data_IF_709655214709
#
_entry.id   IF_709655214709
#
_cell.length_a   1.000
_cell.length_b   1.000
_cell.length_c   1.000
_cell.angle_alpha   90.00
_cell.angle_beta   90.00
_cell.angle_gamma   90.00
#
_symmetry.space_group_name_H-M   'P 1'
#
loop_
_entity.id
_entity.type
_entity.pdbx_description
1 polymer ?
#
# COMPACT_ATOMS: atom_id res chain seq x y z
N UNK A 1 -38.18 3.32 68.16
CA UNK A 1 -38.41 2.43 67.35
C UNK A 1 -37.60 1.96 66.25
N UNK A 2 -37.39 0.57 66.34
CA UNK A 2 -36.19 0.03 65.54
C UNK A 2 -36.71 0.27 63.76
N UNK A 3 -37.42 0.32 63.20
CA UNK A 3 -37.86 1.07 62.02
C UNK A 3 -36.82 2.63 62.14
N UNK A 4 -36.74 3.70 62.38
CA UNK A 4 -35.69 4.83 62.58
C UNK A 4 -34.32 4.33 62.97
N UNK A 5 -33.99 3.38 63.20
CA UNK A 5 -32.48 2.64 63.02
C UNK A 5 -32.27 2.48 61.94
N UNK A 6 -33.30 1.54 61.50
CA UNK A 6 -32.92 0.62 60.14
C UNK A 6 -32.72 1.75 59.18
N UNK A 7 -33.74 2.59 59.16
CA UNK A 7 -33.92 3.99 58.16
C UNK A 7 -32.17 4.93 58.13
N UNK A 8 -31.60 5.29 59.48
CA UNK A 8 -30.78 5.76 59.42
C UNK A 8 -29.27 4.86 58.74
N UNK A 9 -29.53 3.20 59.22
CA UNK A 9 -28.07 2.45 58.07
C UNK A 9 -28.38 2.46 57.21
N UNK A 10 -30.10 2.31 56.30
CA UNK A 10 -29.67 2.17 54.97
C UNK A 10 -29.10 3.52 54.23
N UNK A 11 -29.75 4.95 55.01
CA UNK A 11 -29.61 6.36 54.44
C UNK A 11 -27.92 6.69 54.52
N UNK A 12 -27.07 5.92 55.59
CA UNK A 12 -25.97 5.91 55.82
C UNK A 12 -25.05 5.22 54.96
N UNK A 13 -25.49 4.09 54.55
CA UNK A 13 -25.15 3.05 53.52
C UNK A 13 -25.11 3.84 51.79
N UNK A 14 -26.30 4.11 52.03
CA UNK A 14 -26.28 5.53 50.37
C UNK A 14 -25.25 5.67 50.32
N UNK A 15 -24.70 6.77 51.14
CA UNK A 15 -23.97 8.18 51.09
C UNK A 15 -22.63 7.69 51.37
N UNK A 16 -22.60 6.44 52.35
CA UNK A 16 -20.79 5.94 52.49
C UNK A 16 -20.46 6.21 50.76
N UNK A 17 -19.05 6.80 50.76
CA UNK A 17 -18.27 6.67 49.71
C UNK A 17 -17.40 4.95 49.46
N UNK A 18 -17.79 4.33 47.91
CA UNK A 18 -16.77 3.19 47.94
C UNK A 18 -15.66 2.92 47.07
N UNK A 19 -14.65 3.01 47.88
CA UNK A 19 -13.16 2.12 47.02
C UNK A 19 -13.80 1.34 45.76
N UNK A 20 -13.10 1.52 45.06
CA UNK A 20 -11.55 2.48 44.18
C UNK A 20 -12.73 3.39 43.76
N UNK A 21 -13.61 3.82 43.39
CA UNK A 21 -14.44 4.53 42.56
C UNK A 21 -14.95 5.89 43.48
N UNK A 22 -14.65 6.24 44.70
CA UNK A 22 -14.96 7.51 45.71
C UNK A 22 -16.34 7.95 45.13
N UNK A 23 -17.40 6.96 44.91
CA UNK A 23 -18.49 7.65 44.80
C UNK A 23 -19.56 7.17 45.58
N UNK A 24 -20.71 7.12 45.99
CA UNK A 24 -21.75 6.60 46.59
C UNK A 24 -22.56 6.03 46.02
N UNK A 25 -23.37 5.19 46.57
CA UNK A 25 -24.79 4.70 45.65
C UNK A 25 -25.30 5.88 44.97
N UNK A 26 -25.72 6.29 46.05
CA UNK A 26 -26.80 7.89 45.98
C UNK A 26 -26.24 8.67 44.75
N UNK A 27 -24.87 9.10 44.45
CA UNK A 27 -24.28 9.72 44.07
C UNK A 27 -24.21 8.79 41.97
N UNK A 28 -24.25 7.62 42.21
CA UNK A 28 -24.47 7.06 41.09
C UNK A 28 -25.20 6.94 40.27
N UNK A 29 -26.83 6.40 41.65
CA UNK A 29 -28.32 6.57 40.98
C UNK A 29 -28.01 8.18 40.08
N UNK A 30 -27.72 9.17 41.18
CA UNK A 30 -28.15 10.73 40.26
C UNK A 30 -27.40 10.63 38.97
N UNK A 31 -26.79 10.21 38.94
CA UNK A 31 -25.93 10.28 37.16
C UNK A 31 -26.23 9.74 36.33
N UNK A 32 -27.16 7.95 36.89
CA UNK A 32 -27.97 7.54 36.00
C UNK A 32 -28.77 8.10 35.35
N UNK A 33 -29.66 8.47 36.38
CA UNK A 33 -30.74 9.56 36.16
C UNK A 33 -30.93 10.85 35.41
N UNK A 34 -29.52 11.40 34.92
CA UNK A 34 -29.09 12.30 33.86
C UNK A 34 -28.81 12.29 32.65
N UNK A 35 -28.65 10.85 32.67
CA UNK A 35 -28.16 10.05 31.38
C UNK A 35 -29.39 10.52 30.33
N UNK A 36 -29.55 11.08 28.90
CA UNK A 36 -30.58 10.54 28.16
C UNK A 36 -30.75 9.54 28.14
N UNK A 37 -31.91 8.82 27.75
CA UNK A 37 -32.65 6.77 27.53
C UNK A 37 -31.98 6.94 26.02
N UNK A 38 -31.51 8.24 25.05
CA UNK A 38 -30.68 7.55 23.77
C UNK A 38 -29.26 7.46 23.81
N UNK A 39 -28.99 7.26 24.89
CA UNK A 39 -27.45 7.07 25.49
C UNK A 39 -27.30 4.98 25.57
N UNK A 40 -27.54 4.42 24.73
CA UNK A 40 -27.62 3.12 25.15
C UNK A 40 -26.06 2.71 24.51
N UNK A 41 -25.63 1.85 25.00
CA UNK A 41 -24.29 0.70 25.41
C UNK A 41 -24.42 -0.37 25.42
N UNK A 42 -24.11 -1.81 25.03
CA UNK A 42 -24.04 -2.73 24.76
C UNK A 42 -22.83 -3.53 25.12
N UNK A 43 -21.73 -2.97 25.45
CA UNK A 43 -20.66 -3.11 26.05
C UNK A 43 -20.76 -3.35 27.87
N UNK A 44 -20.24 -4.22 27.99
CA UNK A 44 -20.15 -4.76 29.75
C UNK A 44 -18.53 -4.76 30.16
N UNK A 45 -18.45 -3.62 30.86
CA UNK A 45 -17.09 -3.41 31.68
C UNK A 45 -16.94 -4.65 32.74
N UNK A 46 -16.71 -5.78 32.98
CA UNK A 46 -16.45 -6.51 33.63
C UNK A 46 -15.31 -6.83 35.27
N UNK A 47 -15.76 -7.74 36.56
CA UNK A 47 -15.03 -7.54 37.29
C UNK A 47 -13.60 -6.37 36.99
N UNK A 48 -12.95 -7.31 36.77
CA UNK A 48 -11.28 -6.78 37.02
C UNK A 48 -10.98 -5.34 36.57
N UNK A 49 -11.60 -5.43 35.24
CA UNK A 49 -11.78 -4.34 34.35
C UNK A 49 -12.49 -2.97 35.52
N UNK A 50 -13.25 -3.09 35.72
CA UNK A 50 -14.29 -2.28 36.58
C UNK A 50 -13.17 -1.63 37.86
N UNK A 51 -12.57 -2.51 38.22
CA UNK A 51 -11.84 -1.96 39.85
C UNK A 51 -10.64 -1.54 39.07
N UNK A 52 -10.03 -1.84 38.26
CA UNK A 52 -9.03 -0.68 37.65
C UNK A 52 -8.85 0.06 37.22
N UNK A 53 -10.41 0.50 36.79
CA UNK A 53 -10.98 1.61 36.37
C UNK A 53 -11.40 2.69 37.84
N UNK A 54 -10.35 3.20 38.27
CA UNK A 54 -10.18 3.91 39.67
C UNK A 54 -10.69 5.31 39.02
N UNK A 55 -11.20 6.22 40.50
CA UNK A 55 -11.27 7.65 40.33
C UNK A 55 -10.33 8.24 39.29
N UNK A 56 -9.42 7.91 39.35
CA UNK A 56 -8.32 9.25 38.71
C UNK A 56 -7.86 8.03 37.18
N UNK A 57 -8.39 6.92 36.91
CA UNK A 57 -7.80 6.48 36.14
C UNK A 57 -9.13 6.57 35.09
N UNK A 58 -10.51 6.84 35.96
CA UNK A 58 -11.98 7.14 34.85
C UNK A 58 -11.70 8.80 34.26
N UNK A 59 -10.96 9.74 35.36
CA UNK A 59 -11.01 11.37 34.90
C UNK A 59 -9.81 11.00 33.54
N UNK A 60 -9.04 10.24 33.46
CA UNK A 60 -7.90 10.59 32.75
C UNK A 60 -8.34 9.67 31.23
N UNK A 61 -8.79 8.32 31.55
CA UNK A 61 -9.81 7.84 30.54
C UNK A 61 -10.74 8.63 29.90
N UNK A 62 -11.48 9.62 30.19
CA UNK A 62 -12.42 10.28 29.63
C UNK A 62 -11.67 11.50 29.14
N UNK A 63 -10.53 12.20 30.03
CA UNK A 63 -9.98 13.32 28.92
C UNK A 63 -9.86 12.90 27.81
N UNK A 64 -8.60 11.47 27.51
CA UNK A 64 -8.58 10.98 27.13
C UNK A 64 -9.55 10.70 25.40
N UNK A 65 -10.65 10.36 26.04
CA UNK A 65 -11.69 10.03 24.69
C UNK A 65 -12.45 11.18 24.13
N UNK A 66 -12.27 12.35 25.27
CA UNK A 66 -13.07 13.08 24.65
C UNK A 66 -11.50 14.34 23.71
N UNK A 67 -10.61 13.90 24.12
CA UNK A 67 -9.73 14.28 23.10
C UNK A 67 -9.12 13.59 21.80
N UNK A 68 -9.62 12.24 21.94
CA UNK A 68 -9.86 11.49 21.16
C UNK A 68 -11.35 11.63 19.85
N UNK A 69 -12.06 11.97 20.36
CA UNK A 69 -13.22 12.39 19.88
C UNK A 69 -13.17 13.50 19.42
N UNK A 70 -12.72 14.98 19.69
CA UNK A 70 -12.58 16.30 19.40
C UNK A 70 -10.95 15.98 18.19
N UNK A 71 -10.53 14.82 18.14
CA UNK A 71 -9.49 14.97 17.07
C UNK A 71 -10.53 13.92 15.83
N UNK A 72 -11.53 13.80 16.11
CA UNK A 72 -12.24 12.78 14.89
C UNK A 72 -11.35 11.29 14.17
N UNK A 73 -11.25 11.01 15.95
CA UNK A 73 -10.82 9.73 15.85
C UNK A 73 -11.76 8.22 15.89
N UNK A 74 -13.20 8.92 16.01
CA UNK A 74 -14.26 7.96 15.24
C UNK A 74 -14.31 8.03 14.28
N UNK A 75 -14.01 9.31 13.62
CA UNK A 75 -14.76 9.17 12.07
C UNK A 75 -13.94 8.58 11.05
N UNK A 76 -12.37 8.55 11.09
CA UNK A 76 -10.98 8.59 10.62
C UNK A 76 -11.46 7.13 10.19
N UNK A 77 -11.43 6.68 8.47
CA UNK A 77 -11.37 5.65 7.85
C UNK A 77 -10.96 5.72 6.76
N UNK A 78 -10.51 4.68 6.46
CA UNK A 78 -10.11 4.58 4.74
C UNK A 78 -10.34 4.97 4.16
N UNK A 79 -12.14 5.06 4.16
CA UNK A 79 -13.19 5.91 2.82
C UNK A 79 -13.36 7.30 3.37
N UNK A 80 -12.93 8.08 4.49
CA UNK A 80 -12.91 9.35 4.93
C UNK A 80 -12.11 10.49 5.24
N UNK A 81 -10.80 9.57 4.79
CA UNK A 81 -9.63 10.58 4.62
C UNK A 81 -8.30 9.49 3.60
N UNK A 82 -7.87 10.20 3.13
CA UNK A 82 -6.75 9.30 2.58
C UNK A 82 -5.23 8.88 3.39
N UNK A 83 -5.29 9.51 4.53
CA UNK A 83 -4.67 9.04 6.01
C UNK A 83 -5.39 7.68 6.89
N UNK A 84 -6.86 7.21 6.36
CA UNK A 84 -7.41 6.30 7.64
C UNK A 84 -6.42 5.46 7.65
N UNK A 85 -5.87 4.91 6.85
CA UNK A 85 -4.88 3.44 6.74
C UNK A 85 -3.55 3.71 7.40
N UNK A 86 -2.79 4.70 7.50
CA UNK A 86 -1.86 5.25 8.52
C UNK A 86 -1.79 4.98 10.08
N UNK A 87 -3.58 5.63 9.86
CA UNK A 87 -4.01 5.55 11.65
C UNK A 87 -4.58 4.21 11.94
N UNK A 88 -4.67 3.61 11.14
CA UNK A 88 -5.54 1.96 11.22
C UNK A 88 -4.33 1.07 12.06
N UNK A 89 -3.34 1.04 10.26
CA UNK A 89 -2.17 0.23 10.93
C UNK A 89 -1.10 1.02 11.51
N UNK A 90 -1.28 1.96 12.27
CA UNK A 90 -0.33 2.85 13.27
C UNK A 90 1.00 2.75 12.91
N UNK A 91 0.94 3.30 11.45
CA UNK A 91 2.48 3.30 10.44
C UNK A 91 3.45 4.82 11.28
N UNK A 92 2.32 5.78 11.27
CA UNK A 92 2.71 7.23 11.66
C UNK A 92 2.62 8.08 12.90
N UNK A 93 3.57 7.33 13.69
CA UNK A 93 3.43 7.06 15.31
C UNK A 93 3.84 8.51 16.00
N UNK A 94 5.11 9.17 15.20
CA UNK A 94 5.68 10.46 16.05
C UNK A 94 5.14 11.37 15.26
N UNK A 95 5.19 12.90 15.83
CA UNK A 95 5.38 14.18 14.59
C UNK A 95 6.31 14.39 14.05
N UNK A 96 7.61 14.11 14.34
CA UNK A 96 8.15 13.42 13.51
C UNK A 96 8.42 12.40 11.75
N UNK A 97 7.65 11.84 12.32
CA UNK A 97 7.27 10.94 10.91
C UNK A 97 6.16 11.49 10.44
N UNK A 98 5.49 12.78 10.95
CA UNK A 98 4.69 12.98 10.11
C UNK A 98 5.08 14.37 9.24
N UNK A 99 6.34 14.51 9.73
CA UNK A 99 6.96 15.87 8.66
C UNK A 99 7.73 14.90 7.99
N UNK A 100 8.61 14.01 8.11
CA UNK A 100 9.27 13.59 6.77
C UNK A 100 7.91 12.49 6.21
N UNK A 101 7.37 12.13 6.32
CA UNK A 101 6.11 11.93 4.69
C UNK A 101 6.22 13.43 4.39
N UNK A 102 5.46 14.37 4.95
CA UNK A 102 5.16 15.43 4.25
C UNK A 102 6.18 16.26 3.20
N UNK A 103 7.61 15.98 3.87
CA UNK A 103 8.74 16.49 2.66
C UNK A 103 8.52 15.56 1.84
N UNK A 104 8.95 14.05 2.20
CA UNK A 104 8.59 12.86 0.71
C UNK A 104 7.28 13.52 -0.30
N UNK A 105 6.32 13.58 0.15
CA UNK A 105 4.96 14.14 -0.47
C UNK A 105 5.54 15.09 -1.08
N UNK A 106 6.06 15.62 -0.90
CA UNK A 106 6.16 17.41 -1.33
C UNK A 106 7.23 16.98 -2.35
N UNK A 107 8.49 16.15 -2.23
CA UNK A 107 9.86 15.72 -2.85
C UNK A 107 9.47 14.95 -4.20
N UNK A 108 8.44 14.17 -4.11
CA UNK A 108 7.90 13.11 -4.78
C UNK A 108 6.58 14.32 -6.20
N UNK A 109 6.29 14.79 -5.37
CA UNK A 109 4.93 15.84 -6.17
C UNK A 109 5.61 16.98 -7.31
N UNK A 110 6.50 17.88 -6.39
CA UNK A 110 7.04 18.68 -7.43
C UNK A 110 8.51 18.44 -7.75
N UNK A 111 9.13 17.31 -7.46
CA UNK A 111 10.81 16.96 -8.46
C UNK A 111 10.45 15.78 -8.80
N UNK A 112 10.39 14.88 -7.69
CA UNK A 112 11.24 13.64 -8.51
C UNK A 112 9.83 12.87 -9.23
N UNK A 113 8.62 12.69 -9.41
CA UNK A 113 7.96 12.14 -9.98
C UNK A 113 7.69 13.21 -11.05
N UNK A 114 7.35 14.17 -11.12
CA UNK A 114 7.20 15.03 -12.40
C UNK A 114 8.65 15.48 -13.14
N UNK A 115 9.42 15.46 -12.52
CA UNK A 115 10.53 15.47 -13.76
C UNK A 115 11.25 14.04 -14.44
N UNK A 116 10.94 12.82 -13.39
CA UNK A 116 11.07 11.60 -14.24
C UNK A 116 9.83 11.38 -15.32
N UNK A 117 8.83 11.72 -15.00
CA UNK A 117 7.74 11.20 -15.86
C UNK A 117 7.81 12.47 -17.38
N UNK A 118 8.27 13.59 -17.30
CA UNK A 118 8.20 14.39 -18.32
C UNK A 118 9.64 13.92 -19.00
N UNK A 119 10.61 13.82 -18.26
CA UNK A 119 11.64 12.96 -18.85
C UNK A 119 11.75 11.72 -19.83
N UNK A 120 11.33 10.21 -19.18
CA UNK A 120 10.54 9.12 -19.44
C UNK A 120 9.70 9.83 -21.02
N UNK A 121 8.58 9.82 -20.42
CA UNK A 121 7.59 10.39 -21.80
C UNK A 121 7.99 10.97 -22.75
N UNK A 122 8.81 12.20 -22.85
CA UNK A 122 9.45 12.62 -23.94
C UNK A 122 10.36 11.63 -24.34
N UNK A 123 11.18 10.79 -23.73
CA UNK A 123 12.28 10.36 -24.61
C UNK A 123 11.54 8.84 -25.47
N UNK A 124 10.42 8.46 -24.31
CA UNK A 124 9.44 7.09 -24.87
C UNK A 124 9.09 8.06 -26.20
N UNK A 125 8.58 9.24 -26.34
CA UNK A 125 7.87 9.56 -27.70
C UNK A 125 8.98 9.20 -28.92
N UNK A 126 9.93 10.03 -28.96
CA UNK A 126 11.21 10.66 -29.19
C UNK A 126 11.52 8.86 -29.94
N UNK A 127 11.41 8.36 -29.18
CA UNK A 127 11.79 6.39 -29.72
C UNK A 127 10.51 5.93 -30.21
N UNK A 128 9.45 6.29 -30.44
CA UNK A 128 8.33 5.80 -31.39
C UNK A 128 7.79 4.84 -30.74
N UNK A 129 7.79 4.59 -28.97
CA UNK A 129 7.47 3.71 -28.48
C UNK A 129 5.90 4.12 -27.82
N UNK A 130 5.57 3.19 -27.03
CA UNK A 130 3.60 3.48 -26.64
C UNK A 130 4.16 4.36 -25.22
N UNK A 131 3.25 5.25 -24.86
CA UNK A 131 3.41 6.07 -23.43
C UNK A 131 2.90 4.94 -22.52
N UNK A 132 3.38 4.84 -21.83
CA UNK A 132 2.90 3.81 -20.57
C UNK A 132 1.98 4.56 -19.36
N UNK A 133 1.03 3.97 -18.93
CA UNK A 133 0.06 4.81 -17.97
C UNK A 133 -0.04 4.10 -16.66
N UNK A 134 0.87 3.71 -16.24
CA UNK A 134 1.17 3.22 -14.75
C UNK A 134 3.01 3.15 -14.55
N UNK A 135 3.40 2.92 -13.01
CA UNK A 135 4.39 3.21 -12.77
C UNK A 135 4.99 1.61 -12.97
N UNK A 136 4.31 0.66 -12.98
CA UNK A 136 4.98 -0.58 -13.38
C UNK A 136 5.27 -0.67 -14.57
N UNK A 137 5.08 -0.30 -15.64
CA UNK A 137 4.88 -0.57 -17.00
C UNK A 137 6.08 0.32 -17.90
N UNK A 138 6.52 1.04 -16.89
CA UNK A 138 7.97 1.93 -17.04
C UNK A 138 9.10 1.08 -16.52
N UNK A 139 9.24 0.21 -15.28
CA UNK A 139 9.91 -1.13 -15.38
C UNK A 139 9.94 -2.37 -16.44
N UNK A 140 8.89 -2.57 -16.90
CA UNK A 140 8.70 -3.60 -17.93
C UNK A 140 9.38 -2.83 -19.12
N UNK A 141 8.93 -1.96 -19.30
CA UNK A 141 9.82 -1.09 -20.73
C UNK A 141 11.47 -1.60 -20.80
N UNK A 142 11.64 -0.92 -19.41
CA UNK A 142 12.98 -0.75 -19.26
C UNK A 142 13.63 -1.68 -19.13
N UNK A 143 13.02 -2.87 -18.62
CA UNK A 143 13.62 -3.98 -18.70
C UNK A 143 13.75 -5.06 -20.42
N UNK A 144 12.68 -4.56 -21.04
CA UNK A 144 12.88 -5.41 -22.51
C UNK A 144 13.71 -4.18 -23.01
N UNK A 145 14.23 -3.19 -23.22
CA UNK A 145 15.24 -2.48 -23.48
C UNK A 145 16.59 -2.70 -23.55
N UNK A 146 16.30 -2.71 -22.00
CA UNK A 146 18.11 -3.87 -21.31
C UNK A 146 17.99 -5.09 -21.71
N UNK A 147 17.22 -6.12 -21.76
CA UNK A 147 17.45 -7.06 -22.20
C UNK A 147 17.86 -7.46 -23.81
N UNK A 148 17.18 -6.55 -24.52
CA UNK A 148 17.19 -6.27 -25.90
C UNK A 148 19.20 -5.84 -26.08
N UNK A 149 19.36 -4.67 -25.33
CA UNK A 149 20.51 -4.20 -25.28
C UNK A 149 21.70 -5.20 -25.41
N UNK A 150 21.18 -6.10 -24.07
CA UNK A 150 22.52 -7.58 -23.71
C UNK A 150 22.36 -8.35 -24.49
N UNK A 151 21.27 -8.84 -25.42
CA UNK A 151 21.48 -9.37 -26.40
C UNK A 151 22.05 -8.97 -27.45
N UNK A 152 21.92 -7.60 -27.97
CA UNK A 152 23.03 -7.24 -29.02
C UNK A 152 24.10 -6.65 -28.54
N UNK A 153 24.28 -7.08 -27.49
CA UNK A 153 25.88 -7.26 -26.99
C UNK A 153 26.32 -8.04 -27.54
N UNK A 154 26.11 -9.43 -27.66
CA UNK A 154 26.63 -11.48 -27.77
C UNK A 154 26.03 -11.28 -28.94
N UNK A 155 24.82 -10.86 -29.89
CA UNK A 155 24.67 -11.66 -31.08
C UNK A 155 24.95 -10.07 -31.78
N UNK A 156 24.84 -10.30 -33.03
CA UNK A 156 24.54 -9.07 -34.07
C UNK A 156 22.87 -8.81 -34.39
N UNK A 157 22.70 -7.55 -35.19
CA UNK A 157 21.05 -7.46 -34.76
C UNK A 157 20.18 -9.06 -35.78
N UNK A 158 20.64 -9.75 -36.78
CA UNK A 158 20.29 -11.11 -37.71
C UNK A 158 19.74 -11.79 -36.69
N UNK A 159 19.90 -11.92 -35.36
CA UNK A 159 19.19 -12.86 -34.27
C UNK A 159 18.02 -12.67 -34.71
N UNK A 160 16.97 -11.40 -34.75
CA UNK A 160 16.01 -11.15 -34.63
C UNK A 160 15.04 -11.75 -36.16
N UNK A 161 16.14 -11.96 -36.97
CA UNK A 161 15.52 -13.13 -37.89
C UNK A 161 15.22 -14.42 -38.41
N UNK A 162 16.03 -14.90 -36.95
CA UNK A 162 15.89 -16.49 -36.57
C UNK A 162 14.43 -16.93 -36.36
N UNK A 163 14.51 -18.51 -36.43
CA UNK A 163 13.34 -19.13 -35.84
C UNK A 163 13.52 -18.78 -34.25
N UNK A 164 13.67 -18.21 -33.36
CA UNK A 164 14.26 -18.47 -31.75
C UNK A 164 13.10 -19.14 -31.11
N UNK A 165 11.90 -19.02 -31.39
CA UNK A 165 10.91 -20.50 -30.65
C UNK A 165 11.82 -22.49 -30.82
N UNK A 166 12.18 -21.74 -31.97
CA UNK A 166 12.28 -23.43 -32.37
C UNK A 166 13.91 -23.06 -32.33
N UNK A 167 14.91 -22.95 -31.94
CA UNK A 167 16.27 -22.72 -31.63
C UNK A 167 16.60 -22.84 -30.20
N UNK A 168 15.17 -21.98 -29.22
CA UNK A 168 15.36 -22.24 -27.67
C UNK A 168 14.81 -23.46 -27.42
N UNK A 169 14.20 -24.33 -28.01
CA UNK A 169 13.53 -25.65 -28.13
C UNK A 169 14.70 -26.62 -28.40
N UNK A 170 15.04 -26.48 -29.47
CA UNK A 170 16.51 -27.52 -29.73
C UNK A 170 17.75 -27.29 -28.74
N UNK A 171 18.26 -25.69 -28.71
CA UNK A 171 19.17 -25.68 -27.53
C UNK A 171 18.82 -25.96 -26.32
N UNK A 172 17.37 -26.44 -26.33
CA UNK A 172 17.05 -26.52 -24.54
C UNK A 172 18.21 -27.46 -24.31
N UNK A 173 19.32 -27.90 -22.94
CA UNK A 173 19.66 -28.42 -22.33
C UNK A 173 18.84 -30.11 -21.90
N UNK A 174 18.88 -30.97 -22.70
CA UNK A 174 17.97 -32.15 -22.53
C UNK A 174 18.25 -32.24 -20.89
N UNK A 175 17.24 -33.44 -20.12
CA UNK A 175 17.18 -33.53 -18.89
C UNK A 175 17.90 -34.74 -18.65
N UNK A 176 18.61 -35.09 -19.66
CA UNK A 176 19.14 -37.13 -19.56
C UNK A 176 20.66 -36.51 -19.27
N UNK A 177 21.14 -36.63 -17.52
CA UNK A 177 22.00 -36.30 -17.47
C UNK A 177 23.13 -38.08 -17.79
N UNK A 178 24.47 -37.63 -18.05
CA UNK A 178 25.06 -38.52 -18.85
C UNK A 178 25.60 -38.91 -19.74
N UNK A 179 26.37 -39.42 -20.53
CA UNK A 179 27.02 -39.78 -21.93
C UNK A 179 26.23 -40.18 -23.00
N UNK A 180 24.56 -40.78 -22.59
CA UNK A 180 23.88 -40.28 -23.14
C UNK A 180 23.38 -39.27 -23.94
N UNK A 181 22.76 -38.43 -23.38
CA UNK A 181 22.66 -37.15 -23.44
C UNK A 181 23.02 -36.30 -24.46
N UNK A 182 24.29 -36.77 -24.21
CA UNK A 182 25.53 -35.93 -24.80
C UNK A 182 25.54 -36.53 -26.91
N UNK A 183 25.51 -37.96 -26.58
CA UNK A 183 25.46 -38.59 -28.11
C UNK A 183 24.26 -38.68 -28.96
N UNK A 184 23.12 -38.51 -27.92
CA UNK A 184 21.75 -37.79 -28.91
C UNK A 184 21.93 -36.09 -29.13
N UNK A 185 22.52 -35.33 -28.73
CA UNK A 185 23.12 -33.82 -29.01
C UNK A 185 24.06 -34.08 -30.33
N UNK A 186 24.93 -34.59 -30.18
CA UNK A 186 26.12 -35.09 -31.10
C UNK A 186 24.91 -35.61 -32.45
N UNK A 187 23.98 -36.34 -32.57
CA UNK A 187 23.52 -37.19 -34.15
C UNK A 187 22.07 -36.46 -33.84
N UNK A 188 21.58 -35.29 -33.10
CA UNK A 188 20.51 -34.32 -33.83
C UNK A 188 20.71 -33.08 -34.61
N UNK A 189 20.36 -33.58 -36.13
CA UNK A 189 20.56 -32.41 -36.74
C UNK A 189 19.93 -30.60 -36.34
N UNK A 190 18.78 -30.95 -35.94
CA UNK A 190 18.23 -29.69 -35.52
C UNK A 190 18.93 -28.96 -34.70
N UNK A 191 19.54 -29.51 -33.49
CA UNK A 191 20.57 -28.83 -32.55
C UNK A 191 21.89 -28.73 -33.34
N UNK A 192 22.43 -29.34 -33.91
CA UNK A 192 24.00 -28.98 -35.07
C UNK A 192 23.32 -27.54 -35.86
N UNK A 193 22.23 -27.82 -36.37
CA UNK A 193 21.88 -26.46 -37.04
C UNK A 193 21.38 -25.46 -36.33
N UNK A 194 20.83 -24.98 -35.07
CA UNK A 194 20.62 -24.42 -34.61
C UNK A 194 21.73 -23.74 -33.56
N UNK A 195 22.88 -24.50 -33.01
CA UNK A 195 24.08 -24.19 -32.75
C UNK A 195 25.10 -23.14 -34.00
N UNK A 196 25.03 -24.15 -35.07
CA UNK A 196 25.84 -23.31 -35.68
C UNK A 196 25.26 -22.06 -36.59
N UNK A 197 24.33 -22.17 -36.44
CA UNK A 197 23.31 -20.48 -37.21
C UNK A 197 23.60 -19.68 -36.32
N UNK A 198 23.31 -19.64 -34.71
CA UNK A 198 23.45 -18.97 -33.88
C UNK A 198 24.81 -18.58 -33.26
N UNK A 199 25.83 -19.49 -33.57
CA UNK A 199 27.13 -19.11 -33.36
C UNK A 199 27.69 -18.75 -34.28
N UNK A 200 27.08 -18.53 -35.67
CA UNK A 200 27.66 -18.15 -36.75
C UNK A 200 27.15 -15.85 -36.55
N UNK A 201 26.23 -15.40 -35.85
CA UNK A 201 26.01 -13.81 -35.33
C UNK A 201 26.05 -14.16 -34.13
N UNK A 202 27.41 -14.74 -33.70
CA UNK A 202 27.52 -14.55 -31.88
C UNK A 202 29.04 -13.31 -32.28
N UNK A 203 28.70 -12.18 -31.36
CA UNK A 203 29.56 -11.49 -31.01
C UNK A 203 30.96 -11.66 -29.97
N UNK A 204 32.23 -12.09 -30.32
CA UNK A 204 33.23 -12.20 -29.12
C UNK A 204 33.71 -13.72 -29.42
N UNK A 205 34.16 -14.00 -27.81
CA UNK A 205 34.69 -15.50 -28.23
C UNK A 205 33.82 -16.09 -28.28
N UNK A 206 33.91 -17.85 -28.89
CA UNK A 206 32.64 -19.07 -28.84
C UNK A 206 32.50 -19.32 -28.01
N UNK A 207 30.68 -19.15 -27.63
CA UNK A 207 30.00 -19.45 -26.89
C UNK A 207 29.90 -20.83 -26.38
N UNK A 208 30.41 -21.06 -25.14
CA UNK A 208 29.91 -22.50 -24.98
C UNK A 208 28.12 -22.82 -24.77
N UNK A 209 27.83 -23.90 -25.19
CA UNK A 209 26.34 -24.62 -25.26
C UNK A 209 25.69 -24.15 -24.99
N UNK A 210 25.94 -23.35 -23.53
CA UNK A 210 25.13 -23.34 -22.18
C UNK A 210 24.88 -21.72 -22.29
N UNK A 211 25.86 -21.30 -22.67
CA UNK A 211 25.91 -19.49 -22.63
C UNK A 211 24.71 -19.22 -23.67
N UNK A 212 25.12 -20.08 -24.64
CA UNK A 212 24.38 -19.72 -26.06
C UNK A 212 22.58 -20.22 -26.02
N UNK A 213 22.57 -21.10 -25.26
CA UNK A 213 20.82 -21.29 -25.18
C UNK A 213 20.36 -20.41 -24.27
N UNK A 214 21.01 -19.52 -22.58
CA UNK A 214 20.72 -18.57 -21.83
C UNK A 214 20.14 -17.30 -23.10
N UNK A 215 21.50 -17.33 -23.85
CA UNK A 215 21.34 -15.85 -24.71
C UNK A 215 20.04 -16.16 -26.13
N UNK A 216 20.04 -17.19 -26.38
CA UNK A 216 18.81 -17.67 -27.63
C UNK A 216 17.42 -17.38 -26.72
N UNK A 217 17.53 -17.78 -25.42
CA UNK A 217 15.97 -17.46 -25.08
C UNK A 217 15.39 -16.04 -24.45
N UNK A 218 16.95 -15.58 -23.84
CA UNK A 218 16.58 -14.07 -24.14
C UNK A 218 16.15 -13.16 -25.20
N UNK A 219 17.03 -13.86 -26.30
CA UNK A 219 16.51 -13.24 -27.56
C UNK A 219 14.91 -13.47 -27.89
N UNK A 220 14.27 -15.01 -27.68
CA UNK A 220 13.19 -15.06 -27.89
C UNK A 220 12.15 -14.35 -27.01
N UNK A 221 12.39 -14.16 -25.67
CA UNK A 221 11.84 -13.02 -25.09
C UNK A 221 11.64 -12.00 -25.29
N UNK A 222 12.51 -10.83 -25.92
CA UNK A 222 12.65 -9.98 -26.48
C UNK A 222 12.05 -9.88 -27.46
N UNK A 223 11.94 -10.37 -28.46
CA UNK A 223 11.14 -10.55 -29.73
C UNK A 223 10.07 -10.69 -29.18
N UNK A 224 9.44 -11.75 -28.65
CA UNK A 224 7.89 -11.52 -28.18
C UNK A 224 7.16 -10.28 -27.19
N UNK A 225 8.31 -9.72 -26.96
CA UNK A 225 8.10 -8.34 -25.71
C UNK A 225 7.79 -7.40 -26.55
N UNK A 226 9.20 -7.11 -27.39
CA UNK A 226 8.66 -5.87 -28.30
C UNK A 226 7.69 -5.16 -29.12
N UNK A 227 6.54 -5.98 -29.64
CA UNK A 227 5.43 -5.64 -30.20
C UNK A 227 4.55 -5.19 -29.11
N UNK A 228 4.50 -5.26 -27.92
CA UNK A 228 3.88 -4.89 -26.52
C UNK A 228 4.01 -3.21 -26.26
N UNK A 229 5.34 -2.92 -26.96
CA UNK A 229 5.83 -1.34 -26.47
C UNK A 229 6.10 -0.71 -27.39
N UNK A 230 5.98 -1.22 -28.38
CA UNK A 230 6.40 -0.41 -29.67
C UNK A 230 4.88 0.27 -30.23
N UNK A 231 5.02 1.93 -30.69
CA UNK A 231 4.13 2.11 -31.13
C UNK A 231 4.08 2.83 -33.15
N UNK A 232 5.42 3.34 -33.46
CA UNK A 232 6.13 3.47 -34.95
C UNK A 232 7.18 2.72 -35.21
N UNK A 233 7.45 2.66 -36.58
CA UNK A 233 9.03 1.76 -37.07
C UNK A 233 10.20 2.17 -35.70
N UNK A 234 10.75 2.03 -34.63
CA UNK A 234 11.24 2.21 -33.84
C UNK A 234 12.44 1.08 -34.13
N UNK A 235 13.98 1.48 -34.26
CA UNK A 235 15.16 1.10 -34.39
C UNK A 235 15.53 0.66 -33.00
N UNK A 236 15.84 -0.80 -32.25
CA UNK A 236 16.14 -1.08 -30.93
C UNK A 236 17.02 0.00 -30.25
N UNK A 237 18.05 0.47 -30.97
CA UNK A 237 19.39 1.16 -30.47
C UNK A 237 18.99 2.38 -29.95
N UNK A 238 17.71 3.44 -30.85
CA UNK A 238 17.60 4.60 -30.63
C UNK A 238 16.86 4.63 -29.28
N UNK A 239 15.97 3.07 -28.64
CA UNK A 239 15.33 2.99 -27.92
C UNK A 239 16.48 3.06 -26.40
N UNK A 240 17.73 2.58 -26.69
CA UNK A 240 18.69 2.23 -25.51
C UNK A 240 19.15 3.87 -24.70
N UNK A 241 18.84 4.70 -25.25
CA UNK A 241 18.57 6.22 -24.48
C UNK A 241 17.64 6.16 -23.52
N UNK A 242 16.18 5.61 -23.47
CA UNK A 242 16.04 4.99 -22.23
C UNK A 242 16.44 4.62 -21.44
N UNK A 243 17.37 4.01 -21.40
CA UNK A 243 18.12 3.21 -20.31
C UNK A 243 18.87 4.84 -19.03
N UNK A 244 19.03 5.72 -19.34
CA UNK A 244 19.48 7.05 -18.86
C UNK A 244 18.55 7.61 -17.74
N UNK A 245 17.33 6.96 -18.32
CA UNK A 245 16.17 7.39 -17.10
C UNK A 245 16.26 6.79 -16.22
N UNK A 246 17.12 5.70 -15.93
CA UNK A 246 16.79 4.31 -14.78
C UNK A 246 17.02 4.61 -13.41
N UNK A 247 17.68 5.60 -13.47
CA UNK A 247 17.80 6.13 -11.45
C UNK A 247 17.01 7.18 -11.57
N UNK A 248 16.19 7.79 -12.26
CA UNK A 248 15.31 8.49 -11.66
C UNK A 248 14.13 7.84 -11.45
N UNK A 249 13.69 6.35 -12.46
CA UNK A 249 12.63 5.93 -12.23
C UNK A 249 13.20 4.68 -10.37
N UNK A 250 13.83 4.33 -10.40
CA UNK A 250 14.17 3.83 -9.29
C UNK A 250 13.79 4.53 -8.26
N UNK A 251 14.08 5.80 -8.39
CA UNK A 251 13.90 6.83 -7.35
C UNK A 251 12.77 7.49 -6.88
N UNK A 252 11.81 7.11 -7.85
CA UNK A 252 10.20 7.23 -7.44
C UNK A 252 10.28 6.37 -7.14
N UNK A 253 10.26 4.98 -7.68
CA UNK A 253 9.55 3.31 -7.62
C UNK A 253 9.76 3.25 -5.85
N UNK A 254 11.42 3.82 -5.26
CA UNK A 254 11.69 3.79 -3.88
C UNK A 254 10.72 4.78 -3.05
N UNK A 255 10.50 5.73 -3.39
CA UNK A 255 9.67 6.65 -2.49
C UNK A 255 8.19 6.46 -2.56
N UNK A 256 7.77 5.85 -4.14
CA UNK A 256 6.45 5.14 -3.65
C UNK A 256 5.96 4.24 -2.63
N UNK A 257 7.30 2.59 -2.65
CA UNK A 257 7.06 1.95 -1.83
C UNK A 257 7.33 2.35 -0.20
N UNK A 258 7.53 3.28 -0.06
CA UNK A 258 7.93 4.16 1.13
C UNK A 258 6.97 4.72 1.42
N UNK A 259 6.07 5.70 0.61
CA UNK A 259 4.70 6.27 1.29
C UNK A 259 3.65 5.22 0.94
N UNK A 260 3.69 4.13 0.17
CA UNK A 260 2.66 3.33 0.62
C UNK A 260 3.06 2.30 1.34
N UNK A 261 4.05 1.91 2.55
CA UNK A 261 4.22 1.30 3.53
C UNK A 261 3.71 2.40 4.60
N UNK A 262 3.78 3.41 4.52
CA UNK A 262 3.58 4.44 5.73
C UNK A 262 2.09 5.22 5.51
N UNK A 263 1.01 5.07 4.28
CA UNK A 263 -0.07 5.39 4.14
C UNK A 263 -0.74 4.08 4.58
N UNK A 264 -0.12 2.76 4.26
CA UNK A 264 -1.23 1.32 4.45
C UNK A 264 -1.83 1.52 2.61
N UNK A 265 -1.60 2.29 1.79
CA UNK A 265 -1.74 1.94 0.28
C UNK A 265 -1.44 0.40 -0.22
N UNK A 266 -2.16 0.24 -0.86
CA UNK A 266 -1.16 -1.09 -1.97
C UNK A 266 -1.55 -0.71 -3.50
N UNK A 267 -0.50 -1.29 -4.19
CA UNK A 267 -0.20 -1.19 -5.78
C UNK A 267 0.03 -0.13 -6.24
N UNK A 268 0.34 1.07 -5.61
CA UNK A 268 0.71 2.94 -6.24
C UNK A 268 1.67 2.20 -7.18
N UNK A 269 2.20 1.56 -7.37
CA UNK A 269 3.09 1.63 -8.83
C UNK A 269 2.03 0.74 -9.78
N UNK A 270 1.36 0.35 -9.90
CA UNK A 270 -0.15 -0.29 -10.62
C UNK A 270 -1.02 0.47 -10.62
N UNK A 271 -1.15 1.56 -9.87
CA UNK A 271 -2.45 2.63 -10.44
C UNK A 271 -2.02 3.75 -12.03
N UNK A 272 -3.15 3.67 -12.26
CA UNK A 272 -3.11 5.15 -13.44
C UNK A 272 -2.51 6.32 -13.27
N UNK A 273 -1.89 6.78 -13.74
CA UNK A 273 -1.27 8.13 -13.23
C UNK A 273 -2.17 9.01 -13.18
N UNK A 274 -3.33 9.40 -13.83
CA UNK A 274 -4.44 9.92 -12.79
C UNK A 274 -4.72 9.83 -11.34
N UNK A 275 -4.82 8.49 -11.55
CA UNK A 275 -5.62 8.19 -10.00
C UNK A 275 -4.19 8.20 -9.01
N UNK A 276 -2.94 7.73 -9.65
CA UNK A 276 -1.96 8.50 -8.58
C UNK A 276 -1.88 9.73 -8.43
N UNK A 277 -1.96 10.53 -9.00
CA UNK A 277 -1.86 12.12 -9.17
C UNK A 277 -2.74 12.59 -7.94
N UNK A 278 -4.11 12.17 -7.96
CA UNK A 278 -5.29 12.54 -7.77
C UNK A 278 -5.26 11.83 -6.04
N UNK A 279 -4.44 10.47 -6.07
CA UNK A 279 -4.38 10.00 -3.94
C UNK A 279 -3.31 10.98 -3.60
N UNK A 280 -1.97 11.64 -4.37
CA UNK A 280 -0.88 11.95 -3.96
C UNK A 280 -1.05 13.66 -3.64
N UNK A 281 -2.63 14.27 -4.34
CA UNK A 281 -3.05 15.59 -4.29
C UNK A 281 -3.73 15.70 -3.21
N UNK A 282 -4.50 14.20 -3.04
CA UNK A 282 -5.43 14.67 -1.53
C UNK A 282 -4.28 13.94 -0.05
N UNK A 283 -3.51 13.39 -0.21
CA UNK A 283 -2.62 13.36 0.82
C UNK A 283 -1.84 14.77 1.05
N UNK A 284 -1.29 15.57 0.07
CA UNK A 284 -0.59 16.61 0.32
C UNK A 284 -1.47 17.51 0.72
N UNK A 285 -3.32 17.40 0.73
CA UNK A 285 -4.09 18.51 0.79
C UNK A 285 -4.33 18.23 2.16
N UNK A 286 -4.58 17.34 2.85
CA UNK A 286 -5.20 17.07 4.02
C UNK A 286 -3.47 16.81 5.33
N UNK A 287 -3.19 17.76 5.09
CA UNK A 287 -1.60 18.13 5.98
C UNK A 287 -2.12 18.33 7.89
N UNK A 288 -3.83 18.94 7.75
CA UNK A 288 -4.67 18.41 9.31
C UNK A 288 -4.97 16.90 10.00
N UNK A 289 -5.25 16.31 8.85
CA UNK A 289 -5.26 15.03 9.41
C UNK A 289 -3.91 14.20 10.06
N UNK A 290 -3.08 14.55 8.56
CA UNK A 290 -1.46 14.28 8.92
C UNK A 290 -0.98 14.16 10.41
N UNK A 291 -0.97 15.41 10.74
CA UNK A 291 -0.40 15.56 11.94
C UNK A 291 -1.52 15.63 13.41
N UNK A 292 -2.16 15.23 13.53
CA UNK A 292 -3.22 14.20 14.09
C UNK A 292 -3.18 13.53 14.53
N UNK A 293 -2.96 12.21 13.34
CA UNK A 293 -2.92 10.76 13.65
C UNK A 293 -1.65 10.36 14.71
N UNK A 294 -0.35 10.85 15.15
CA UNK A 294 0.19 10.56 16.01
C UNK A 294 -0.61 10.38 17.38
N UNK A 295 -1.15 11.54 17.54
CA UNK A 295 -2.03 11.96 18.72
C UNK A 295 -3.16 10.55 18.75
N UNK A 296 -3.88 11.08 17.76
CA UNK A 296 -4.92 9.68 17.13
C UNK A 296 -4.17 8.42 17.90
N UNK A 297 -3.11 7.96 17.37
CA UNK A 297 -2.43 6.75 17.90
C UNK A 297 -2.62 6.41 19.12
N UNK A 298 -1.52 7.45 20.08
CA UNK A 298 -1.45 7.58 21.07
C UNK A 298 -2.25 7.41 21.97
N UNK A 299 -3.70 8.22 21.64
CA UNK A 299 -5.37 8.32 22.38
C UNK A 299 -5.58 7.14 22.39
N UNK A 300 -5.81 6.37 21.13
CA UNK A 300 -6.58 4.79 20.43
C UNK A 300 -5.41 4.00 21.45
N UNK A 301 -4.66 3.83 21.43
CA UNK A 301 -3.28 2.76 22.26
C UNK A 301 -3.56 2.90 23.89
N UNK A 302 -3.64 4.23 24.51
CA UNK A 302 -4.36 4.76 25.63
C UNK A 302 -5.87 3.80 26.38
N UNK A 303 -6.53 4.08 25.40
CA UNK A 303 -8.10 3.56 25.66
C UNK A 303 -8.13 1.96 25.20
N UNK A 304 -7.70 2.08 24.59
CA UNK A 304 -7.41 0.37 24.55
C UNK A 304 -6.96 -0.50 25.85
N UNK A 305 -5.70 0.15 25.99
CA UNK A 305 -5.36 -0.46 27.32
C UNK A 305 -6.26 -0.19 28.80
N UNK A 306 -7.33 0.82 28.32
CA UNK A 306 -7.85 1.24 29.67
C UNK A 306 -9.40 -0.23 29.68
N UNK A 307 -8.99 -1.43 29.18
CA UNK A 307 -10.24 -2.03 28.64
C UNK A 307 -11.50 -2.00 28.23
N UNK A 308 -11.43 0.02 27.89
CA UNK A 308 -12.58 0.29 27.25
C UNK A 308 -12.13 -0.43 25.45
N UNK A 309 -11.85 -1.15 24.93
CA UNK A 309 -11.54 -1.20 23.51
C UNK A 309 -12.80 -1.32 22.79
N UNK A 310 -13.40 -3.19 23.37
CA UNK A 310 -14.77 -2.77 22.89
C UNK A 310 -16.00 -1.44 22.90
N UNK A 311 -15.92 -0.96 24.12
CA UNK A 311 -16.68 0.48 23.98
C UNK A 311 -16.52 1.37 22.82
N UNK A 312 -14.45 1.52 22.17
CA UNK A 312 -14.32 2.47 21.20
C UNK A 312 -14.90 1.30 19.83
N UNK A 313 -15.17 0.30 19.79
CA UNK A 313 -15.30 -0.79 18.90
C UNK A 313 -17.07 -0.43 17.94
N UNK A 314 -17.32 -0.77 19.42
CA UNK A 314 -18.73 0.21 19.70
C UNK A 314 -19.51 1.58 19.38
N UNK A 315 -18.58 2.00 19.48
CA UNK A 315 -18.77 3.97 19.00
C UNK A 315 -18.71 4.03 17.49
N UNK A 316 -17.46 3.35 17.32
CA UNK A 316 -17.04 3.51 15.78
C UNK A 316 -18.09 2.73 15.16
N UNK A 317 -18.65 1.72 15.38
CA UNK A 317 -19.78 1.19 14.56
C UNK A 317 -20.85 1.64 14.46
N UNK A 318 -21.21 2.72 15.36
CA UNK A 318 -22.88 3.15 15.74
C UNK A 318 -22.37 4.47 14.88
N UNK A 319 -21.29 5.18 14.84
CA UNK A 319 -21.20 6.42 14.03
C UNK A 319 -21.15 6.33 12.50
N UNK A 320 -20.35 4.66 12.08
CA UNK A 320 -20.93 4.27 10.53
C UNK A 320 -22.25 4.17 10.11
N UNK A 321 -22.86 3.46 10.71
CA UNK A 321 -24.05 3.30 10.74
C UNK A 321 -24.77 4.36 10.38
N UNK A 322 -24.66 5.48 11.63
CA UNK A 322 -25.56 6.88 11.27
C UNK A 322 -25.10 7.26 10.06
N UNK A 323 -23.69 7.70 9.48
CA UNK A 323 -23.81 8.07 8.57
C UNK A 323 -23.81 7.43 7.18
N UNK A 324 -23.72 5.89 7.22
CA UNK A 324 -24.61 4.87 5.98
C UNK A 324 -25.64 5.32 6.00
N UNK A 325 -26.75 5.17 6.93
CA UNK A 325 -27.96 5.89 6.70
C UNK A 325 -28.11 6.89 6.28
N UNK A 326 -27.60 8.05 6.91
CA UNK A 326 -27.72 9.11 6.29
C UNK A 326 -26.88 9.66 5.02
N UNK A 327 -26.02 8.66 4.35
CA UNK A 327 -25.65 8.39 2.93
C UNK A 327 -26.49 7.77 1.92
N UNK A 328 -27.38 6.82 2.41
CA UNK A 328 -28.35 5.82 1.74
C UNK A 328 -29.91 6.94 1.63
N UNK A 329 -29.81 7.79 2.70
CA UNK A 329 -31.14 8.92 2.29
C UNK A 329 -30.46 10.41 1.75
N UNK A 330 -29.37 10.58 1.59
CA UNK A 330 -28.87 11.63 0.74
C UNK A 330 -28.74 10.62 -0.73
N UNK A 331 -28.72 9.78 -1.19
CA UNK A 331 -29.31 9.20 -2.25
C UNK A 331 -30.16 8.93 -2.99
N UNK A 332 -31.52 8.93 -1.98
CA UNK A 332 -32.80 8.34 -2.23
C UNK A 332 -33.53 10.16 -2.39
N UNK A 333 -32.84 11.53 -1.89
CA UNK A 333 -34.02 12.72 -2.37
C UNK A 333 -33.11 13.33 -3.57
N UNK A 334 -32.41 12.79 -3.91
CA UNK A 334 -31.92 13.24 -5.53
C UNK A 334 -32.68 12.43 -6.23
N UNK A 335 -33.40 11.29 -6.61
CA UNK A 335 -34.37 11.08 -7.61
C UNK A 335 -35.63 10.92 -7.24
N UNK A 336 -36.17 12.04 -6.29
CA UNK A 336 -37.62 12.48 -6.48
C UNK A 336 -37.83 14.59 -6.74
N UNK A 337 -36.89 14.65 -7.39
CA UNK A 337 -37.07 16.28 -8.12
C UNK A 337 -35.93 15.71 -9.12
N UNK A 338 -36.03 15.10 -9.86
CA UNK A 338 -35.85 15.69 -11.51
C UNK A 338 -36.47 14.88 -12.21
#
# INVERSE_FOLDING_TARGET
>A
TQRKRTLIEVTDALHKSREPWGLSIYDAQSRIMAISDSATSTFRIRGEALVRLDKDKFRDTYVNLEKFFGLGGFTLSSQSSPWGGAFIDSTISTSDAASQVLELLTTLNTKTLTIAFETFSKTVADCGLLIPTAMRTWGDILQIIRDTKTTLEVFNKDIFELPLAEFARDLTPGKSGGIGGWITKITNRTYRHARKQASRIWIGPKPSPKELSIAIKKAQHVLEAWPQIKKDVTVPETAFKLLDNEDGYQKVVLQLEELAKLTAHTNLLDMSFPTLCDLLISLSEDTTTLFKIPELIRLNAKLQESSLGGLLAEMRSKKTNCRRYLGDFGVRLVDINN
#
